data_IF_020998915692
#
_entry.id   IF_020998915692
#
_cell.length_a   1.000
_cell.length_b   1.000
_cell.length_c   1.000
_cell.angle_alpha   90.00
_cell.angle_beta   90.00
_cell.angle_gamma   90.00
#
_symmetry.space_group_name_H-M   'P 1'
#
loop_
_entity.id
_entity.type
_entity.pdbx_description
1 polymer ?
#
# COMPACT_ATOMS: atom_id res chain seq x y z
N UNK A 1 -62.61 9.73 6.26
CA UNK A 1 -61.49 10.21 6.47
C UNK A 1 -60.26 9.29 6.53
N UNK A 2 -60.23 8.45 5.23
CA UNK A 2 -59.18 7.79 4.58
C UNK A 2 -58.71 7.73 3.31
N UNK A 3 -59.07 8.89 2.86
CA UNK A 3 -58.59 9.19 1.43
C UNK A 3 -57.59 10.86 1.01
N UNK A 4 -56.77 10.80 2.64
CA UNK A 4 -55.90 11.55 2.62
C UNK A 4 -54.66 11.34 2.76
N UNK A 5 -54.42 9.86 3.24
CA UNK A 5 -53.48 9.28 3.41
C UNK A 5 -52.75 8.88 2.40
N UNK A 6 -53.26 8.78 1.10
CA UNK A 6 -52.60 8.13 0.06
C UNK A 6 -52.11 9.34 -0.76
N UNK A 7 -51.64 10.52 -0.09
CA UNK A 7 -51.16 11.28 -1.49
C UNK A 7 -49.96 11.90 -0.94
N UNK A 8 -49.34 11.61 -0.19
CA UNK A 8 -48.41 11.95 0.81
C UNK A 8 -46.99 11.25 0.26
N UNK A 9 -47.62 10.04 -0.12
CA UNK A 9 -46.53 8.98 -0.03
C UNK A 9 -45.89 8.96 -1.46
N UNK A 10 -46.12 9.48 -2.54
CA UNK A 10 -45.85 10.01 -4.05
C UNK A 10 -45.08 10.75 -4.40
N UNK A 11 -44.71 11.99 -3.30
CA UNK A 11 -43.61 12.99 -3.47
C UNK A 11 -42.74 12.89 -2.86
N UNK A 12 -41.87 11.84 -1.82
CA UNK A 12 -40.58 11.54 -1.85
C UNK A 12 -39.94 10.96 -2.54
N UNK A 13 -40.67 10.28 -3.48
CA UNK A 13 -39.70 9.54 -4.67
C UNK A 13 -39.26 10.10 -6.01
N UNK A 14 -39.12 11.32 -5.74
CA UNK A 14 -38.75 12.47 -7.00
C UNK A 14 -37.40 12.87 -6.68
N UNK A 15 -36.83 13.08 -5.59
CA UNK A 15 -35.84 14.09 -4.93
C UNK A 15 -34.64 12.92 -5.22
N UNK A 16 -34.35 11.54 -5.39
CA UNK A 16 -33.08 11.00 -5.62
C UNK A 16 -32.48 10.71 -7.29
N UNK A 17 -32.46 11.76 -7.77
CA UNK A 17 -31.95 11.30 -9.37
C UNK A 17 -31.58 12.41 -9.65
N UNK A 18 -30.52 12.99 -9.09
CA UNK A 18 -29.38 14.31 -9.89
C UNK A 18 -28.31 14.37 -8.65
N UNK A 19 -27.71 12.87 -8.65
CA UNK A 19 -26.49 13.01 -7.91
C UNK A 19 -25.50 12.59 -9.22
N UNK A 20 -25.42 13.22 -10.08
CA UNK A 20 -24.86 12.63 -11.36
C UNK A 20 -23.41 12.57 -11.43
N UNK A 21 -22.94 12.15 -11.91
CA UNK A 21 -21.28 11.90 -11.95
C UNK A 21 -20.75 13.11 -12.75
N UNK A 22 -19.96 13.43 -11.56
CA UNK A 22 -19.49 14.68 -11.32
C UNK A 22 -18.32 14.99 -10.77
N UNK A 23 -16.90 14.42 -11.21
CA UNK A 23 -15.81 14.99 -10.24
C UNK A 23 -14.97 13.95 -9.93
N UNK A 24 -13.98 13.69 -10.78
CA UNK A 24 -12.86 13.36 -10.35
C UNK A 24 -12.25 14.11 -9.16
N UNK A 25 -12.39 13.70 -8.56
CA UNK A 25 -12.18 13.91 -6.63
C UNK A 25 -12.37 12.51 -5.97
N UNK A 26 -11.27 11.69 -6.60
CA UNK A 26 -10.76 10.52 -6.14
C UNK A 26 -9.62 11.04 -4.78
N UNK A 27 -9.53 12.13 -3.98
CA UNK A 27 -8.40 12.71 -3.12
C UNK A 27 -8.68 12.93 -2.12
N UNK A 28 -9.86 12.14 -1.59
CA UNK A 28 -10.31 12.00 -0.39
C UNK A 28 -11.05 11.01 -0.34
N UNK A 29 -11.18 10.16 -0.35
CA UNK A 29 -11.15 8.67 0.50
C UNK A 29 -10.12 8.01 1.06
N UNK A 30 -9.04 8.93 1.57
CA UNK A 30 -8.36 7.69 3.16
C UNK A 30 -9.44 7.33 4.02
N UNK A 31 -10.12 6.30 3.17
CA UNK A 31 -11.19 5.35 4.43
C UNK A 31 -9.87 4.76 5.22
N UNK A 32 -9.87 5.34 6.38
CA UNK A 32 -9.38 4.56 7.66
C UNK A 32 -9.23 3.18 7.48
N UNK A 33 -7.79 3.03 6.53
CA UNK A 33 -7.64 1.72 6.37
C UNK A 33 -6.44 1.71 6.76
N UNK A 34 -5.98 0.79 6.87
CA UNK A 34 -4.01 0.53 7.09
C UNK A 34 -3.67 1.33 5.91
N UNK A 35 -2.51 1.99 6.62
CA UNK A 35 -1.42 2.79 5.72
C UNK A 35 -0.21 1.66 5.10
N UNK A 36 -0.54 1.32 3.86
CA UNK A 36 0.25 0.28 3.04
C UNK A 36 1.99 0.14 4.11
N UNK A 37 1.96 -0.96 3.91
CA UNK A 37 3.62 -1.09 4.80
C UNK A 37 4.42 -1.35 3.00
N UNK A 38 5.42 -1.27 3.31
CA UNK A 38 7.02 -1.10 1.90
C UNK A 38 7.82 -2.11 2.63
N UNK A 39 8.20 -2.91 2.84
CA UNK A 39 9.24 -3.67 3.27
C UNK A 39 10.76 -3.85 2.36
N UNK A 40 11.52 -3.87 2.86
CA UNK A 40 12.70 -3.47 2.37
C UNK A 40 13.53 -3.91 2.83
N UNK A 41 14.27 -5.37 2.09
CA UNK A 41 15.08 -6.37 2.05
C UNK A 41 16.59 -6.03 1.29
N UNK A 42 17.56 -5.61 2.59
CA UNK A 42 18.76 -5.38 1.93
C UNK A 42 19.42 -6.65 2.18
N UNK A 43 20.12 -6.82 1.12
CA UNK A 43 21.02 -8.32 1.63
C UNK A 43 22.18 -8.15 2.09
N UNK A 44 22.85 -6.79 2.46
CA UNK A 44 24.07 -6.38 2.93
C UNK A 44 24.40 -4.86 3.54
N UNK A 45 25.53 -4.89 4.07
CA UNK A 45 25.66 -3.36 4.18
C UNK A 45 26.87 -2.64 3.58
N UNK A 46 26.51 -1.91 2.59
CA UNK A 46 27.63 -1.45 1.63
C UNK A 46 26.76 -0.50 1.27
N UNK A 47 28.06 0.32 0.74
CA UNK A 47 27.51 2.16 0.41
C UNK A 47 26.28 2.11 -0.71
N UNK A 48 27.09 1.23 -1.67
CA UNK A 48 25.98 1.08 -3.00
C UNK A 48 24.61 0.43 -2.61
N UNK A 49 24.67 -0.34 -1.72
CA UNK A 49 23.06 -0.92 -1.53
C UNK A 49 22.48 -0.14 -0.35
N UNK A 50 22.88 1.19 0.50
CA UNK A 50 22.58 1.74 0.98
C UNK A 50 22.36 3.27 0.12
N UNK A 51 22.71 3.74 -0.57
CA UNK A 51 22.91 4.78 -1.91
C UNK A 51 21.31 4.06 -2.71
N UNK A 52 21.35 2.41 -2.34
CA UNK A 52 19.63 2.27 -3.90
C UNK A 52 18.77 2.35 -2.60
N UNK A 53 18.97 2.29 -1.75
CA UNK A 53 17.60 2.53 -0.56
C UNK A 53 17.51 3.98 -0.28
N UNK A 54 18.63 4.50 -0.37
CA UNK A 54 17.94 6.13 -0.16
C UNK A 54 17.20 6.81 -1.66
N UNK A 55 17.84 6.17 -2.64
CA UNK A 55 17.15 6.44 -4.17
C UNK A 55 15.94 6.54 -4.02
N UNK A 56 15.76 4.89 -3.93
CA UNK A 56 14.31 4.18 -3.61
C UNK A 56 13.30 5.47 -2.95
N UNK A 57 13.93 5.59 -1.43
CA UNK A 57 12.91 6.65 -0.46
C UNK A 57 13.08 7.81 -1.21
N UNK A 58 13.85 8.38 -1.44
CA UNK A 58 14.11 9.83 -2.48
C UNK A 58 12.79 9.92 -3.56
N UNK A 59 12.54 8.65 -4.47
CA UNK A 59 11.83 8.49 -5.34
C UNK A 59 10.57 8.66 -5.06
N UNK A 60 10.17 7.84 -3.76
CA UNK A 60 8.81 8.35 -3.34
C UNK A 60 8.04 9.44 -2.83
N UNK A 61 9.43 10.25 -2.59
CA UNK A 61 9.11 11.69 -1.56
C UNK A 61 9.16 12.43 -3.05
N UNK A 62 9.88 12.35 -4.34
CA UNK A 62 9.58 13.10 -5.49
C UNK A 62 8.67 12.74 -6.10
N UNK A 63 7.97 11.64 -6.28
CA UNK A 63 6.07 11.29 -6.45
C UNK A 63 5.42 11.73 -5.40
N UNK A 64 5.51 12.93 -4.33
CA UNK A 64 4.68 13.13 -3.51
C UNK A 64 3.74 12.42 -2.49
N UNK A 65 4.92 11.29 -2.12
CA UNK A 65 3.79 10.65 -1.04
C UNK A 65 4.94 10.72 0.40
N UNK A 66 4.32 10.68 1.16
CA UNK A 66 5.07 10.89 2.34
C UNK A 66 4.66 9.57 3.34
N UNK A 67 6.11 9.36 4.11
CA UNK A 67 6.48 8.23 4.94
C UNK A 67 5.28 8.74 6.39
N UNK A 68 4.56 7.42 6.94
CA UNK A 68 3.62 7.85 7.74
C UNK A 68 2.50 8.52 7.64
N UNK A 69 1.98 8.76 6.27
CA UNK A 69 1.25 9.26 5.57
C UNK A 69 0.10 8.30 4.42
N UNK A 70 1.01 8.34 3.90
CA UNK A 70 0.93 7.50 2.16
C UNK A 70 1.07 5.43 1.94
N UNK A 71 2.70 5.63 3.14
CA UNK A 71 2.96 4.69 3.19
C UNK A 71 3.86 4.59 4.87
N UNK A 72 4.15 3.21 4.95
CA UNK A 72 5.31 2.71 6.14
C UNK A 72 6.61 1.95 5.36
N UNK A 73 7.75 2.27 5.80
CA UNK A 73 8.71 1.62 5.56
C UNK A 73 9.15 0.29 6.61
N UNK A 74 8.92 -0.84 6.68
CA UNK A 74 9.79 -1.91 7.07
C UNK A 74 11.01 -2.52 6.03
N UNK A 75 12.33 -1.84 7.45
CA UNK A 75 13.76 -1.86 6.61
C UNK A 75 14.29 -3.45 7.62
N UNK A 76 14.68 -4.26 6.75
CA UNK A 76 15.57 -4.98 7.33
C UNK A 76 16.55 -5.41 6.07
N UNK A 77 18.02 -5.84 7.06
CA UNK A 77 19.18 -6.26 6.69
C UNK A 77 19.66 -7.76 6.67
N UNK A 78 19.60 -8.10 5.79
CA UNK A 78 20.33 -9.74 6.04
C UNK A 78 21.56 -10.45 6.52
N UNK A 79 22.31 -8.71 6.63
CA UNK A 79 23.45 -9.02 7.08
C UNK A 79 24.22 -9.94 5.98
N UNK A 80 24.62 -10.21 5.02
CA UNK A 80 24.98 -10.96 3.79
C UNK A 80 24.80 -12.82 4.01
N UNK A 81 23.45 -12.84 4.59
CA UNK A 81 23.16 -14.09 5.02
C UNK A 81 21.98 -14.53 3.86
N UNK A 82 22.12 -15.48 3.32
CA UNK A 82 21.13 -15.94 2.14
C UNK A 82 19.86 -16.49 3.01
N UNK A 83 19.74 -17.25 4.40
CA UNK A 83 18.99 -17.84 5.11
C UNK A 83 18.13 -16.19 5.81
N UNK A 84 18.76 -15.32 6.08
CA UNK A 84 18.10 -14.12 7.02
C UNK A 84 17.37 -13.73 5.68
N UNK A 85 17.99 -13.41 4.44
CA UNK A 85 17.35 -12.43 2.91
C UNK A 85 16.20 -13.53 3.09
N UNK A 86 15.62 -15.09 3.22
CA UNK A 86 14.73 -15.82 2.62
C UNK A 86 13.84 -15.31 4.35
N UNK A 87 14.84 -15.74 5.37
CA UNK A 87 13.34 -15.09 6.41
C UNK A 87 12.60 -13.64 6.31
N UNK A 88 13.60 -12.91 6.24
CA UNK A 88 12.92 -11.52 6.08
C UNK A 88 11.97 -11.16 4.91
N UNK A 89 12.26 -12.09 3.45
CA UNK A 89 11.03 -12.18 2.63
C UNK A 89 10.05 -12.78 2.98
N UNK A 90 9.61 -14.24 3.81
CA UNK A 90 8.63 -14.64 4.38
C UNK A 90 7.78 -14.06 5.24
N UNK A 91 8.62 -13.07 6.33
CA UNK A 91 8.10 -12.11 7.35
C UNK A 91 7.27 -11.14 6.55
N UNK A 92 7.93 -10.52 5.42
CA UNK A 92 7.22 -10.03 4.68
C UNK A 92 5.59 -10.38 4.03
N UNK A 93 5.70 -11.47 3.54
CA UNK A 93 4.97 -12.05 2.92
C UNK A 93 3.41 -12.18 3.56
N UNK A 94 3.75 -13.06 4.84
CA UNK A 94 3.09 -12.85 5.74
C UNK A 94 2.59 -12.22 6.38
N UNK A 95 3.36 -11.07 6.39
CA UNK A 95 2.64 -9.38 6.98
C UNK A 95 1.76 -9.21 5.77
N UNK A 96 1.62 -9.41 4.92
CA UNK A 96 1.14 -9.18 3.36
C UNK A 96 1.44 -7.53 2.94
N UNK A 97 2.69 -7.40 3.24
CA UNK A 97 3.13 -5.95 2.81
C UNK A 97 2.85 -5.22 1.48
N UNK A 98 2.08 -4.15 1.26
CA UNK A 98 1.78 -4.13 -0.20
C UNK A 98 3.21 -3.75 -1.15
N UNK A 99 4.06 -3.91 -1.09
CA UNK A 99 5.31 -3.75 -2.11
C UNK A 99 6.67 -4.92 -0.95
N UNK A 100 7.32 -5.24 -1.67
CA UNK A 100 8.90 -5.89 -1.41
C UNK A 100 9.66 -5.06 -2.71
N UNK A 101 10.55 -4.17 -1.68
CA UNK A 101 11.76 -3.71 -2.33
C UNK A 101 13.04 -4.66 -1.69
N UNK A 102 13.48 -5.69 -3.03
CA UNK A 102 14.62 -6.28 -2.86
C UNK A 102 15.79 -5.13 -3.36
N UNK A 103 16.99 -5.45 -2.11
CA UNK A 103 18.23 -5.09 -2.70
C UNK A 103 19.45 -5.90 -2.86
N UNK A 104 19.92 -5.93 -3.73
CA UNK A 104 20.56 -7.30 -4.47
C UNK A 104 20.10 -8.33 -5.12
N UNK A 105 20.73 -9.12 -5.55
CA UNK A 105 19.99 -10.45 -6.12
C UNK A 105 20.09 -11.38 -5.20
N UNK A 106 20.21 -11.85 -4.11
CA UNK A 106 20.14 -13.02 -3.38
C UNK A 106 18.89 -12.61 -2.46
N UNK A 107 18.57 -11.03 -1.90
CA UNK A 107 17.21 -10.54 -1.16
C UNK A 107 16.11 -10.76 -2.82
N UNK A 108 16.49 -10.36 -3.82
CA UNK A 108 15.41 -10.24 -4.70
C UNK A 108 15.27 -11.52 -5.25
N UNK A 109 15.60 -12.44 -5.18
CA UNK A 109 15.45 -14.04 -5.13
C UNK A 109 14.76 -14.67 -4.22
N UNK A 110 14.74 -14.04 -3.11
CA UNK A 110 13.85 -14.38 -1.92
C UNK A 110 12.79 -13.94 -2.37
N UNK A 111 12.38 -12.63 -2.37
CA UNK A 111 11.06 -11.73 -1.75
C UNK A 111 10.16 -12.39 -3.21
N UNK A 112 11.05 -12.88 -4.67
CA UNK A 112 10.07 -13.27 -5.71
C UNK A 112 10.26 -14.29 -5.42
N UNK A 113 10.54 -15.50 -4.65
CA UNK A 113 10.13 -16.67 -3.98
C UNK A 113 8.89 -16.81 -2.83
N UNK A 114 8.75 -15.74 -2.38
CA UNK A 114 7.98 -15.74 -1.18
C UNK A 114 6.78 -14.81 -1.50
N UNK A 115 6.67 -14.18 -3.04
CA UNK A 115 5.79 -13.60 -3.60
C UNK A 115 4.57 -14.70 -4.45
N UNK A 116 5.63 -15.75 -5.01
CA UNK A 116 4.75 -16.68 -5.62
C UNK A 116 4.03 -17.50 -4.75
N UNK A 117 4.25 -17.45 -3.60
CA UNK A 117 3.50 -18.70 -2.33
C UNK A 117 1.90 -17.88 -1.90
N UNK A 118 1.84 -16.69 -2.87
CA UNK A 118 0.35 -15.70 -2.44
C UNK A 118 -0.81 -15.55 -3.98
#
# INVERSE_FOLDING_TARGET
MKKFMAMTLAMVMAAMALTGCGGSDAADDKASGDIPVIGINQYGQHASLDNCREGFLQGLEEAGLKEGVDYKIEYQNAGSDDNAATQIAQNFSAKNVALMCAIATPSATACYAAAEDK
#
